data_IF_398413678763
#
_entry.id   IF_398413678763
#
_cell.length_a   1.000
_cell.length_b   1.000
_cell.length_c   1.000
_cell.angle_alpha   90.00
_cell.angle_beta   90.00
_cell.angle_gamma   90.00
#
_symmetry.space_group_name_H-M   'P 1'
#
loop_
_entity.id
_entity.type
_entity.pdbx_description
1 polymer ?
2 polymer ?
3 non-polymer ?
4 water ?
#
# COMPACT_ATOMS: atom_id res chain seq x y z
N UNK A 15 -3.30 7.00 29.54
CA UNK A 15 -3.89 8.35 29.34
C UNK A 15 -3.94 8.64 27.84
N UNK A 16 -4.67 9.69 27.48
CA UNK A 16 -4.62 10.32 26.17
C UNK A 16 -3.21 10.60 25.67
N UNK A 17 -2.36 11.04 26.59
CA UNK A 17 -1.01 11.48 26.27
C UNK A 17 -0.13 10.32 25.75
N UNK A 18 -0.28 9.13 26.34
CA UNK A 18 0.50 7.94 25.90
C UNK A 18 0.11 7.61 24.42
N UNK A 19 -1.16 7.90 24.08
CA UNK A 19 -1.78 7.60 22.77
C UNK A 19 -1.37 8.63 21.74
N UNK A 20 -1.30 9.90 22.16
CA UNK A 20 -0.67 10.98 21.38
C UNK A 20 0.79 10.66 21.06
N UNK A 21 1.54 10.27 22.09
CA UNK A 21 2.95 9.92 21.91
C UNK A 21 3.16 8.72 20.90
N UNK A 22 2.30 7.72 20.95
CA UNK A 22 2.35 6.56 20.01
C UNK A 22 2.08 7.07 18.57
N UNK A 23 1.00 7.84 18.43
CA UNK A 23 0.64 8.52 17.21
C UNK A 23 1.79 9.28 16.57
N UNK A 24 2.54 10.03 17.40
CA UNK A 24 3.64 10.87 16.90
C UNK A 24 4.81 9.99 16.52
N UNK A 25 5.10 9.05 17.37
CA UNK A 25 6.14 8.11 17.06
C UNK A 25 5.91 7.35 15.73
N UNK A 26 4.67 6.90 15.48
CA UNK A 26 4.37 6.21 14.21
C UNK A 26 4.50 7.23 13.06
N UNK A 27 4.12 8.49 13.31
CA UNK A 27 4.15 9.49 12.23
C UNK A 27 5.54 9.73 11.72
N UNK A 28 6.52 9.87 12.64
CA UNK A 28 7.93 10.10 12.31
C UNK A 28 8.52 8.88 11.61
N UNK A 29 8.20 7.67 12.07
CA UNK A 29 8.78 6.56 11.42
C UNK A 29 8.17 6.32 10.06
N UNK A 30 6.94 6.79 9.86
CA UNK A 30 6.29 6.73 8.55
C UNK A 30 7.00 7.68 7.56
N UNK A 31 7.26 8.91 7.99
CA UNK A 31 8.07 9.90 7.21
C UNK A 31 9.46 9.35 6.86
N UNK A 32 10.14 8.71 7.81
CA UNK A 32 11.41 8.03 7.50
C UNK A 32 11.22 6.88 6.51
N UNK A 33 10.18 6.05 6.69
CA UNK A 33 10.02 4.84 5.85
C UNK A 33 9.50 5.04 4.42
N UNK A 34 8.70 6.07 4.20
CA UNK A 34 8.02 6.22 2.96
C UNK A 34 8.40 7.57 2.29
N UNK A 35 9.24 7.53 1.23
CA UNK A 35 9.75 8.82 0.68
C UNK A 35 8.63 9.68 0.07
N UNK A 36 7.75 9.07 -0.71
CA UNK A 36 6.63 9.86 -1.25
C UNK A 36 5.36 9.87 -0.38
N UNK A 37 5.19 10.89 0.46
CA UNK A 37 4.11 10.99 1.43
C UNK A 37 2.88 11.44 0.73
N UNK A 38 1.72 11.28 1.38
CA UNK A 38 0.51 11.75 0.75
C UNK A 38 0.60 13.28 0.55
N UNK A 39 1.24 14.00 1.49
CA UNK A 39 1.34 15.49 1.38
C UNK A 39 2.00 15.96 0.04
N UNK A 40 3.18 15.44 -0.26
CA UNK A 40 3.82 15.63 -1.56
C UNK A 40 3.00 15.16 -2.80
N UNK A 41 2.41 13.93 -2.76
CA UNK A 41 1.52 13.50 -3.87
C UNK A 41 0.43 14.51 -4.13
N UNK A 42 -0.13 15.06 -3.07
CA UNK A 42 -1.22 15.99 -3.27
C UNK A 42 -0.70 17.38 -3.78
N UNK A 43 0.53 17.75 -3.41
CA UNK A 43 1.14 18.97 -3.93
C UNK A 43 1.27 18.77 -5.46
N UNK A 44 2.06 17.76 -5.86
CA UNK A 44 2.17 17.34 -7.24
C UNK A 44 0.84 17.37 -8.02
N UNK A 45 -0.16 16.65 -7.54
CA UNK A 45 -1.43 16.53 -8.24
C UNK A 45 -2.30 17.81 -8.29
N UNK A 46 -2.11 18.76 -7.41
CA UNK A 46 -3.05 19.85 -7.34
C UNK A 46 -2.62 20.97 -8.26
N UNK A 47 -1.34 21.00 -8.54
CA UNK A 47 -0.74 22.03 -9.37
C UNK A 47 0.12 22.92 -8.49
N UNK A 48 -0.13 22.77 -7.19
CA UNK A 48 0.63 23.48 -6.20
C UNK A 48 2.01 23.02 -6.43
N UNK A 49 2.86 23.10 -5.44
CA UNK A 49 4.26 22.84 -5.62
C UNK A 49 4.82 23.65 -6.75
N UNK A 50 6.11 23.87 -6.68
CA UNK A 50 6.78 24.55 -7.75
C UNK A 50 8.07 23.87 -8.08
N UNK A 51 7.95 22.62 -8.50
CA UNK A 51 8.87 22.02 -9.40
C UNK A 51 8.04 21.60 -10.61
N UNK A 52 8.58 20.71 -11.41
CA UNK A 52 7.93 20.44 -12.67
C UNK A 52 6.74 19.53 -12.53
N UNK A 53 5.76 19.79 -13.36
CA UNK A 53 4.61 18.90 -13.58
C UNK A 53 5.10 17.51 -14.03
N UNK A 54 4.47 16.43 -13.55
CA UNK A 54 4.85 15.07 -13.99
C UNK A 54 4.64 14.83 -15.51
N UNK A 55 5.52 14.06 -16.12
CA UNK A 55 5.34 13.60 -17.48
C UNK A 55 4.09 12.69 -17.61
N UNK A 56 3.11 12.99 -18.42
CA UNK A 56 1.99 12.09 -18.43
C UNK A 56 2.00 11.03 -19.50
N UNK A 57 1.64 9.81 -19.11
CA UNK A 57 1.59 8.61 -19.97
C UNK A 57 0.14 8.20 -20.20
N UNK A 58 -0.32 8.29 -21.47
CA UNK A 58 -1.75 8.16 -21.86
C UNK A 58 -1.99 7.17 -23.03
N UNK A 59 -0.95 6.73 -23.70
CA UNK A 59 -1.05 5.77 -24.80
C UNK A 59 0.31 5.19 -24.96
N UNK A 60 0.47 4.25 -25.89
CA UNK A 60 1.78 3.63 -26.14
C UNK A 60 2.87 4.59 -26.43
N UNK A 61 2.60 5.59 -27.29
CA UNK A 61 3.68 6.49 -27.74
C UNK A 61 4.24 7.29 -26.53
N UNK A 62 3.33 7.84 -25.73
CA UNK A 62 3.71 8.57 -24.52
C UNK A 62 4.45 7.66 -23.55
N UNK A 63 4.05 6.38 -23.46
CA UNK A 63 4.81 5.41 -22.64
C UNK A 63 6.27 5.32 -23.07
N UNK A 64 6.48 5.14 -24.37
CA UNK A 64 7.81 5.07 -24.97
C UNK A 64 8.65 6.31 -24.65
N UNK A 65 8.11 7.49 -24.98
CA UNK A 65 8.80 8.78 -24.70
C UNK A 65 9.04 9.03 -23.21
N UNK A 66 8.16 8.46 -22.39
CA UNK A 66 8.31 8.52 -20.95
C UNK A 66 9.47 7.70 -20.44
N UNK A 67 9.79 6.61 -21.15
CA UNK A 67 10.93 5.73 -20.78
C UNK A 67 12.34 6.32 -21.05
N UNK A 68 12.40 7.44 -21.76
CA UNK A 68 13.67 8.14 -22.02
C UNK A 68 13.79 9.35 -21.13
N UNK A 69 12.66 9.95 -20.79
CA UNK A 69 12.61 11.01 -19.76
C UNK A 69 12.79 10.42 -18.35
N UNK A 70 11.97 9.43 -18.00
CA UNK A 70 12.11 8.66 -16.74
C UNK A 70 12.99 7.42 -16.94
N UNK A 81 11.37 -3.06 -24.96
CA UNK A 81 12.03 -3.76 -26.07
C UNK A 81 12.33 -5.23 -25.71
N UNK A 82 11.96 -6.11 -26.62
CA UNK A 82 11.91 -7.52 -26.39
C UNK A 82 10.49 -7.88 -25.96
N UNK A 83 9.85 -7.03 -25.15
CA UNK A 83 8.55 -7.36 -24.54
C UNK A 83 7.36 -6.41 -24.80
N UNK A 84 6.16 -6.98 -24.73
CA UNK A 84 4.90 -6.28 -24.97
C UNK A 84 4.53 -5.31 -23.88
N UNK A 85 3.80 -4.27 -24.24
CA UNK A 85 3.55 -3.13 -23.36
C UNK A 85 2.88 -3.55 -22.03
N UNK A 86 1.75 -4.23 -22.11
CA UNK A 86 1.07 -4.65 -20.91
C UNK A 86 2.09 -5.34 -19.98
N UNK A 87 3.01 -6.14 -20.56
CA UNK A 87 4.02 -6.86 -19.77
C UNK A 87 5.13 -5.94 -19.21
N UNK A 88 5.46 -4.88 -19.94
CA UNK A 88 6.41 -3.91 -19.43
C UNK A 88 5.83 -3.23 -18.19
N UNK A 89 4.56 -2.85 -18.27
CA UNK A 89 3.87 -2.20 -17.16
C UNK A 89 3.77 -3.15 -15.98
N UNK A 90 3.27 -4.38 -16.22
CA UNK A 90 3.25 -5.42 -15.19
C UNK A 90 4.57 -5.49 -14.44
N UNK A 91 5.67 -5.71 -15.17
CA UNK A 91 6.99 -5.87 -14.56
C UNK A 91 7.53 -4.62 -13.80
N UNK A 92 7.01 -3.44 -14.17
CA UNK A 92 7.33 -2.20 -13.51
C UNK A 92 6.64 -2.12 -12.16
N UNK A 93 5.36 -2.48 -12.12
CA UNK A 93 4.63 -2.71 -10.89
C UNK A 93 5.35 -3.63 -9.95
N UNK A 94 6.03 -4.65 -10.47
CA UNK A 94 6.71 -5.60 -9.62
C UNK A 94 7.90 -4.98 -8.94
N UNK A 95 8.64 -4.20 -9.71
CA UNK A 95 9.79 -3.51 -9.19
C UNK A 95 9.35 -2.62 -7.99
N UNK A 96 8.28 -1.86 -8.16
CA UNK A 96 7.82 -0.92 -7.14
C UNK A 96 7.12 -1.67 -5.97
N UNK A 97 6.40 -2.75 -6.25
CA UNK A 97 5.89 -3.59 -5.15
C UNK A 97 6.99 -4.10 -4.24
N UNK A 98 8.06 -4.58 -4.85
CA UNK A 98 9.20 -5.10 -4.11
C UNK A 98 9.80 -4.05 -3.15
N UNK A 99 10.02 -2.85 -3.65
CA UNK A 99 10.52 -1.75 -2.80
C UNK A 99 9.51 -1.36 -1.74
N UNK A 100 8.22 -1.33 -2.09
CA UNK A 100 7.12 -1.07 -1.12
C UNK A 100 7.09 -2.10 0.07
N UNK A 101 7.31 -3.38 -0.23
CA UNK A 101 7.39 -4.43 0.82
C UNK A 101 8.50 -4.10 1.76
N UNK A 102 9.62 -3.67 1.16
CA UNK A 102 10.77 -3.28 1.92
C UNK A 102 10.55 -2.09 2.83
N UNK A 103 9.94 -1.06 2.30
CA UNK A 103 9.62 0.10 3.12
C UNK A 103 8.61 -0.28 4.25
N UNK A 104 7.64 -1.12 3.93
CA UNK A 104 6.57 -1.50 4.84
C UNK A 104 7.13 -2.36 5.98
N UNK A 105 8.07 -3.27 5.63
CA UNK A 105 8.84 -4.06 6.63
C UNK A 105 9.60 -3.17 7.57
N UNK A 106 10.30 -2.16 7.06
CA UNK A 106 10.97 -1.23 7.94
C UNK A 106 9.96 -0.46 8.88
N UNK A 107 8.87 0.06 8.34
CA UNK A 107 7.85 0.72 9.16
C UNK A 107 7.33 -0.27 10.21
N UNK A 108 7.02 -1.49 9.81
CA UNK A 108 6.56 -2.51 10.78
C UNK A 108 7.50 -2.63 12.01
N UNK A 109 8.78 -2.77 11.72
CA UNK A 109 9.77 -2.91 12.78
C UNK A 109 9.82 -1.75 13.78
N UNK A 110 9.38 -0.57 13.37
CA UNK A 110 9.28 0.57 14.32
C UNK A 110 7.95 0.56 15.11
N UNK A 111 7.01 -0.36 14.80
CA UNK A 111 5.77 -0.42 15.64
C UNK A 111 6.01 -1.07 17.01
N UNK A 112 5.72 -0.32 18.10
CA UNK A 112 6.18 -0.87 19.43
C UNK A 112 5.58 -2.20 19.74
N UNK A 113 6.42 -3.14 20.13
CA UNK A 113 6.02 -4.48 20.41
C UNK A 113 6.09 -5.42 19.22
N UNK A 114 6.10 -4.90 17.98
CA UNK A 114 6.14 -5.82 16.79
C UNK A 114 7.36 -6.76 16.78
N UNK A 115 8.54 -6.19 17.02
CA UNK A 115 9.78 -7.00 16.85
C UNK A 115 9.97 -7.95 18.05
N UNK A 116 9.16 -7.81 19.10
CA UNK A 116 9.20 -8.78 20.21
C UNK A 116 8.27 -9.95 19.92
N UNK A 117 7.52 -9.91 18.84
CA UNK A 117 6.63 -11.01 18.48
C UNK A 117 7.42 -12.15 17.93
N UNK A 118 6.91 -13.34 18.11
CA UNK A 118 7.38 -14.52 17.44
C UNK A 118 7.65 -14.14 16.01
N UNK A 119 8.83 -14.49 15.53
CA UNK A 119 9.32 -14.12 14.23
C UNK A 119 8.47 -14.71 13.18
N UNK A 120 7.93 -15.88 13.43
CA UNK A 120 7.06 -16.52 12.49
C UNK A 120 5.78 -15.73 12.40
N UNK A 121 5.44 -15.05 13.48
CA UNK A 121 4.19 -14.21 13.45
C UNK A 121 4.43 -12.86 12.77
N UNK A 122 5.59 -12.27 12.99
CA UNK A 122 6.05 -11.12 12.21
C UNK A 122 5.90 -11.44 10.72
N UNK A 123 6.38 -12.59 10.31
CA UNK A 123 6.33 -12.91 8.87
C UNK A 123 4.93 -13.08 8.34
N UNK A 124 4.11 -13.76 9.10
CA UNK A 124 2.71 -13.93 8.71
C UNK A 124 1.95 -12.58 8.59
N UNK A 125 2.15 -11.71 9.55
CA UNK A 125 1.52 -10.37 9.57
C UNK A 125 1.96 -9.56 8.31
N UNK A 126 3.26 -9.58 7.99
CA UNK A 126 3.75 -8.88 6.76
C UNK A 126 3.16 -9.50 5.51
N UNK A 127 3.25 -10.80 5.48
CA UNK A 127 2.76 -11.53 4.27
C UNK A 127 1.31 -11.17 3.97
N UNK A 128 0.44 -11.13 4.96
CA UNK A 128 -0.94 -10.77 4.66
C UNK A 128 -1.15 -9.27 4.66
N UNK A 129 -0.36 -8.52 5.40
CA UNK A 129 -0.62 -7.05 5.55
C UNK A 129 -0.18 -6.15 4.38
N UNK A 130 0.90 -6.54 3.73
CA UNK A 130 1.63 -5.72 2.76
C UNK A 130 0.76 -5.23 1.62
N UNK A 131 -0.08 -6.11 1.07
CA UNK A 131 -0.95 -5.69 -0.02
C UNK A 131 -2.05 -4.74 0.34
N UNK A 132 -2.67 -5.01 1.48
CA UNK A 132 -3.64 -4.08 2.05
C UNK A 132 -3.00 -2.68 2.23
N UNK A 133 -1.78 -2.61 2.75
CA UNK A 133 -1.07 -1.36 2.89
C UNK A 133 -0.69 -0.70 1.55
N UNK A 134 -0.09 -1.49 0.65
CA UNK A 134 0.11 -1.04 -0.70
C UNK A 134 -1.13 -0.39 -1.29
N UNK A 135 -2.29 -1.01 -1.28
CA UNK A 135 -3.47 -0.37 -1.93
C UNK A 135 -3.99 0.87 -1.16
N UNK A 136 -3.85 0.88 0.16
CA UNK A 136 -4.17 2.08 0.99
C UNK A 136 -3.28 3.23 0.55
N UNK A 137 -1.98 2.98 0.44
CA UNK A 137 -1.04 4.07 0.10
C UNK A 137 -1.02 4.46 -1.38
N UNK A 138 -1.38 3.52 -2.25
CA UNK A 138 -1.58 3.82 -3.68
C UNK A 138 -2.67 4.89 -3.82
N UNK A 139 -3.76 4.78 -3.02
CA UNK A 139 -4.81 5.79 -3.04
C UNK A 139 -4.25 7.21 -2.82
N UNK A 140 -3.20 7.34 -2.00
CA UNK A 140 -2.53 8.64 -1.89
C UNK A 140 -2.01 9.20 -3.26
N UNK A 141 -1.61 8.32 -4.17
CA UNK A 141 -0.97 8.75 -5.39
C UNK A 141 -1.97 8.84 -6.52
N UNK A 142 -3.28 8.78 -6.24
CA UNK A 142 -4.32 8.63 -7.24
C UNK A 142 -5.36 9.70 -7.17
N UNK A 143 -5.89 10.05 -8.35
CA UNK A 143 -7.16 10.73 -8.45
C UNK A 143 -8.01 9.93 -9.38
N UNK A 144 -9.19 10.46 -9.69
CA UNK A 144 -10.10 9.71 -10.53
C UNK A 144 -9.57 9.56 -11.97
N UNK A 145 -8.52 10.31 -12.35
CA UNK A 145 -7.95 10.28 -13.74
C UNK A 145 -6.63 9.53 -13.96
N UNK A 146 -5.92 9.24 -12.86
CA UNK A 146 -4.77 8.36 -12.96
C UNK A 146 -3.90 8.41 -11.76
N UNK A 147 -2.67 7.99 -11.94
CA UNK A 147 -1.82 7.65 -10.82
C UNK A 147 -0.40 8.09 -11.05
N UNK A 148 0.19 8.66 -10.00
CA UNK A 148 1.62 9.00 -10.01
C UNK A 148 2.50 7.81 -9.92
N UNK A 149 3.61 7.88 -10.66
CA UNK A 149 4.59 6.80 -10.78
C UNK A 149 6.02 7.36 -10.67
N UNK A 150 6.99 6.48 -10.60
CA UNK A 150 8.35 6.87 -10.44
C UNK A 150 8.46 8.05 -9.54
N UNK A 151 7.86 7.91 -8.38
CA UNK A 151 7.95 8.89 -7.29
C UNK A 151 7.53 10.30 -7.66
N UNK A 152 6.37 10.42 -8.27
CA UNK A 152 5.92 11.72 -8.73
C UNK A 152 6.52 12.27 -10.02
N UNK A 153 7.48 11.57 -10.65
CA UNK A 153 8.03 11.90 -11.99
C UNK A 153 6.99 11.81 -13.12
N UNK A 154 6.11 10.80 -13.03
CA UNK A 154 5.11 10.53 -14.06
C UNK A 154 3.68 10.41 -13.53
N UNK A 155 2.75 10.45 -14.48
CA UNK A 155 1.33 10.36 -14.23
C UNK A 155 0.75 9.51 -15.35
N UNK A 156 0.21 8.35 -14.96
CA UNK A 156 -0.25 7.37 -15.91
C UNK A 156 -1.75 7.33 -15.78
N UNK A 157 -2.43 7.60 -16.89
CA UNK A 157 -3.87 7.82 -16.84
C UNK A 157 -4.58 6.46 -16.67
N UNK A 158 -5.74 6.55 -16.08
CA UNK A 158 -6.53 5.41 -15.73
C UNK A 158 -7.13 4.79 -16.96
N UNK A 159 -7.63 5.64 -17.87
CA UNK A 159 -8.02 5.20 -19.24
C UNK A 159 -6.98 4.30 -19.89
N UNK A 160 -5.74 4.75 -19.87
CA UNK A 160 -4.70 3.99 -20.52
C UNK A 160 -4.50 2.64 -19.85
N UNK A 161 -4.60 2.62 -18.50
CA UNK A 161 -4.46 1.32 -17.81
C UNK A 161 -5.62 0.43 -18.11
N UNK A 162 -6.80 1.05 -18.25
CA UNK A 162 -8.05 0.38 -18.58
C UNK A 162 -7.99 -0.22 -19.99
N UNK A 163 -7.26 0.46 -20.88
CA UNK A 163 -7.17 0.09 -22.30
C UNK A 163 -6.21 -1.08 -22.57
N UNK A 164 -5.51 -1.56 -21.55
CA UNK A 164 -4.59 -2.68 -21.79
C UNK A 164 -5.34 -4.00 -22.16
N UNK A 165 -4.70 -4.89 -22.93
CA UNK A 165 -5.37 -6.16 -23.34
C UNK A 165 -5.61 -7.02 -22.10
N UNK A 166 -6.81 -7.61 -22.01
CA UNK A 166 -7.17 -8.63 -21.00
C UNK A 166 -5.99 -9.61 -20.82
N UNK A 167 -5.75 -10.06 -19.57
CA UNK A 167 -6.45 -9.65 -18.35
C UNK A 167 -5.83 -8.38 -17.72
N UNK A 168 -4.95 -7.70 -18.45
CA UNK A 168 -4.10 -6.71 -17.83
C UNK A 168 -4.87 -5.42 -17.63
N UNK A 169 -5.87 -5.18 -18.48
CA UNK A 169 -6.58 -3.90 -18.49
C UNK A 169 -7.57 -3.64 -17.36
N UNK A 170 -7.83 -4.65 -16.55
CA UNK A 170 -8.68 -4.45 -15.40
C UNK A 170 -7.93 -4.74 -14.07
N UNK A 171 -6.59 -4.78 -14.13
CA UNK A 171 -5.75 -5.05 -12.99
C UNK A 171 -5.86 -3.92 -11.99
N UNK A 172 -5.96 -2.68 -12.52
CA UNK A 172 -5.95 -1.46 -11.75
C UNK A 172 -7.29 -0.82 -11.46
N UNK A 173 -8.26 -1.09 -12.31
CA UNK A 173 -9.55 -0.47 -12.12
C UNK A 173 -10.12 -0.65 -10.69
N UNK A 174 -10.01 -1.86 -10.09
CA UNK A 174 -10.54 -1.93 -8.69
C UNK A 174 -9.75 -1.10 -7.67
N UNK A 175 -8.44 -0.91 -7.91
CA UNK A 175 -7.65 0.01 -7.06
C UNK A 175 -8.13 1.41 -7.19
N UNK A 176 -8.51 1.81 -8.42
CA UNK A 176 -8.95 3.20 -8.65
C UNK A 176 -10.27 3.49 -7.94
N UNK A 177 -11.18 2.51 -7.96
CA UNK A 177 -12.52 2.70 -7.44
C UNK A 177 -12.48 2.78 -5.95
N UNK A 178 -11.57 2.00 -5.36
CA UNK A 178 -11.37 2.02 -3.92
C UNK A 178 -10.77 3.38 -3.58
N UNK A 179 -9.74 3.77 -4.33
CA UNK A 179 -9.07 5.03 -4.08
C UNK A 179 -10.01 6.23 -4.03
N UNK A 180 -10.92 6.36 -5.00
CA UNK A 180 -11.83 7.53 -5.07
C UNK A 180 -12.71 7.72 -3.81
N UNK A 181 -13.24 6.64 -3.27
CA UNK A 181 -14.05 6.66 -2.03
C UNK A 181 -13.16 6.81 -0.81
N UNK A 182 -12.02 6.12 -0.80
CA UNK A 182 -11.15 6.24 0.38
C UNK A 182 -10.65 7.64 0.47
N UNK A 183 -10.26 8.21 -0.68
CA UNK A 183 -9.73 9.61 -0.73
C UNK A 183 -10.71 10.66 -0.29
N UNK A 184 -12.00 10.39 -0.42
CA UNK A 184 -13.05 11.31 0.10
C UNK A 184 -13.07 11.51 1.62
N UNK A 185 -12.37 10.63 2.37
CA UNK A 185 -12.32 10.73 3.85
C UNK A 185 -11.28 11.76 4.22
N UNK A 186 -10.44 12.12 3.27
CA UNK A 186 -9.56 13.24 3.46
C UNK A 186 -8.64 12.91 4.57
N UNK A 187 -8.07 11.70 4.60
CA UNK A 187 -7.06 11.44 5.62
C UNK A 187 -5.72 12.10 5.31
N UNK A 188 -5.00 12.47 6.35
CA UNK A 188 -3.61 12.82 6.10
C UNK A 188 -2.58 11.79 6.58
N UNK A 189 -1.32 12.11 6.36
CA UNK A 189 -0.25 11.25 6.65
C UNK A 189 -0.21 10.78 8.09
N UNK A 190 -0.49 11.73 9.00
CA UNK A 190 -0.45 11.45 10.41
C UNK A 190 -1.59 10.43 10.77
N UNK A 191 -2.74 10.56 10.14
CA UNK A 191 -3.81 9.56 10.27
C UNK A 191 -3.43 8.17 9.67
N UNK A 192 -2.90 8.21 8.44
CA UNK A 192 -2.56 7.04 7.66
C UNK A 192 -1.51 6.25 8.38
N UNK A 193 -0.58 6.94 9.07
CA UNK A 193 0.45 6.21 9.72
C UNK A 193 -0.11 5.31 10.78
N UNK A 194 -1.23 5.68 11.42
CA UNK A 194 -1.70 4.82 12.52
C UNK A 194 -2.57 3.78 11.89
N UNK A 195 -3.33 4.18 10.87
CA UNK A 195 -4.15 3.23 10.15
C UNK A 195 -3.37 2.06 9.59
N UNK A 196 -2.21 2.32 8.97
CA UNK A 196 -1.47 1.21 8.34
C UNK A 196 -0.88 0.28 9.44
N UNK A 197 -0.41 0.85 10.59
CA UNK A 197 -0.03 0.09 11.81
C UNK A 197 -1.12 -0.84 12.28
N UNK A 198 -2.39 -0.35 12.27
CA UNK A 198 -3.55 -1.18 12.69
C UNK A 198 -3.78 -2.35 11.78
N UNK A 199 -3.61 -2.11 10.50
CA UNK A 199 -3.82 -3.16 9.53
C UNK A 199 -2.73 -4.24 9.73
N UNK A 200 -1.53 -3.83 10.03
CA UNK A 200 -0.45 -4.76 10.15
C UNK A 200 -0.65 -5.68 11.33
N UNK A 201 -1.22 -5.18 12.42
CA UNK A 201 -1.41 -5.98 13.65
C UNK A 201 -2.83 -6.57 13.72
N UNK A 202 -3.29 -7.27 12.69
CA UNK A 202 -4.61 -7.89 12.71
C UNK A 202 -4.44 -9.33 13.19
N UNK A 203 -5.12 -9.62 14.30
CA UNK A 203 -5.07 -10.90 14.93
C UNK A 203 -5.75 -12.06 14.19
N UNK A 204 -6.42 -11.82 13.08
CA UNK A 204 -7.15 -12.88 12.37
C UNK A 204 -6.46 -13.34 11.11
N UNK A 205 -5.17 -13.11 10.97
CA UNK A 205 -4.49 -13.68 9.81
C UNK A 205 -4.34 -15.19 10.04
N UNK A 206 -4.58 -15.96 9.02
CA UNK A 206 -4.39 -17.39 9.04
C UNK A 206 -3.02 -17.78 9.55
N UNK A 207 -2.96 -18.79 10.37
CA UNK A 207 -1.66 -19.37 10.73
C UNK A 207 -0.94 -18.58 11.78
N UNK A 208 -1.62 -17.62 12.42
CA UNK A 208 -0.85 -16.94 13.48
C UNK A 208 -0.71 -17.96 14.63
N UNK A 209 0.46 -18.02 15.25
CA UNK A 209 0.73 -18.93 16.41
C UNK A 209 0.17 -18.37 17.75
N UNK A 210 0.38 -17.07 17.98
CA UNK A 210 0.02 -16.48 19.27
C UNK A 210 -0.65 -15.07 19.11
N UNK A 211 -1.96 -15.13 18.95
CA UNK A 211 -2.82 -14.05 18.67
C UNK A 211 -2.84 -12.93 19.76
N UNK A 212 -2.84 -13.32 21.03
CA UNK A 212 -2.98 -12.41 22.17
C UNK A 212 -2.14 -11.16 22.15
N UNK A 213 -0.77 -11.27 22.06
CA UNK A 213 -0.01 -10.01 22.15
C UNK A 213 -0.17 -9.16 20.85
N UNK A 214 -0.62 -9.78 19.75
CA UNK A 214 -0.90 -9.04 18.52
C UNK A 214 -2.22 -8.23 18.75
N UNK A 215 -3.25 -8.87 19.31
CA UNK A 215 -4.50 -8.10 19.60
C UNK A 215 -4.29 -7.00 20.67
N UNK A 216 -3.36 -7.25 21.62
CA UNK A 216 -3.04 -6.23 22.64
C UNK A 216 -2.38 -5.02 22.01
N UNK A 217 -1.44 -5.22 21.07
CA UNK A 217 -0.84 -4.04 20.36
C UNK A 217 -1.92 -3.32 19.51
N UNK A 218 -2.72 -4.09 18.80
CA UNK A 218 -3.69 -3.56 17.90
C UNK A 218 -4.77 -2.76 18.70
N UNK A 219 -5.25 -3.33 19.79
CA UNK A 219 -6.12 -2.57 20.77
C UNK A 219 -5.57 -1.14 21.09
N UNK A 220 -4.32 -1.08 21.45
CA UNK A 220 -3.63 0.22 21.68
C UNK A 220 -3.53 1.12 20.43
N UNK A 221 -3.25 0.51 19.29
CA UNK A 221 -3.19 1.27 18.04
C UNK A 221 -4.56 1.87 17.65
N UNK A 222 -5.62 1.04 17.72
CA UNK A 222 -7.02 1.45 17.48
C UNK A 222 -7.44 2.61 18.44
N UNK A 223 -7.05 2.52 19.69
CA UNK A 223 -7.33 3.63 20.64
C UNK A 223 -6.57 4.86 20.16
N UNK A 224 -5.29 4.67 19.71
CA UNK A 224 -4.53 5.80 19.15
C UNK A 224 -5.14 6.39 17.95
N UNK A 225 -5.68 5.51 17.05
CA UNK A 225 -6.32 5.94 15.88
C UNK A 225 -7.58 6.76 16.19
N UNK A 226 -8.45 6.23 17.04
CA UNK A 226 -9.68 6.93 17.41
C UNK A 226 -9.41 8.35 18.01
N UNK A 227 -8.50 8.48 18.97
CA UNK A 227 -8.06 9.83 19.45
C UNK A 227 -7.59 10.78 18.34
N UNK A 228 -6.60 10.30 17.54
CA UNK A 228 -6.11 11.00 16.34
C UNK A 228 -7.23 11.52 15.45
N UNK A 229 -8.21 10.69 15.16
CA UNK A 229 -9.26 11.14 14.27
C UNK A 229 -10.16 12.25 14.93
N UNK A 230 -10.45 12.10 16.23
CA UNK A 230 -11.24 13.08 16.97
C UNK A 230 -10.49 14.39 17.06
N UNK A 231 -9.19 14.36 17.35
CA UNK A 231 -8.35 15.57 17.37
C UNK A 231 -8.15 16.19 15.98
N UNK A 232 -7.84 15.37 14.97
CA UNK A 232 -7.42 15.89 13.69
C UNK A 232 -8.58 16.27 12.81
N UNK A 233 -9.72 15.60 13.00
CA UNK A 233 -10.93 15.82 12.20
C UNK A 233 -12.12 16.03 13.14
N UNK A 234 -12.07 17.10 14.00
CA UNK A 234 -13.13 17.27 15.01
C UNK A 234 -14.49 17.46 14.35
N UNK A 235 -14.52 17.96 13.12
CA UNK A 235 -15.78 18.12 12.37
C UNK A 235 -16.34 16.88 11.63
N UNK A 236 -15.58 15.80 11.64
CA UNK A 236 -15.94 14.59 10.87
C UNK A 236 -16.43 13.44 11.78
N UNK A 237 -17.74 13.41 11.95
CA UNK A 237 -18.39 12.42 12.79
C UNK A 237 -18.31 10.98 12.20
N UNK A 238 -18.08 10.03 13.11
CA UNK A 238 -17.99 8.60 12.77
C UNK A 238 -16.93 8.27 11.71
N UNK A 239 -15.86 9.06 11.70
CA UNK A 239 -14.77 8.84 10.74
C UNK A 239 -14.04 7.54 11.13
N UNK A 240 -13.83 7.32 12.44
CA UNK A 240 -13.28 6.06 12.98
C UNK A 240 -14.07 4.86 12.43
N UNK A 241 -15.39 4.87 12.61
CA UNK A 241 -16.23 3.80 12.06
C UNK A 241 -16.08 3.65 10.54
N UNK A 242 -16.03 4.76 9.81
CA UNK A 242 -15.98 4.67 8.34
C UNK A 242 -14.65 4.10 7.95
N UNK A 243 -13.63 4.48 8.69
CA UNK A 243 -12.35 3.96 8.37
C UNK A 243 -12.20 2.43 8.72
N UNK A 244 -12.76 1.94 9.82
CA UNK A 244 -12.86 0.48 10.02
C UNK A 244 -13.55 -0.31 8.88
N UNK A 245 -14.63 0.23 8.32
CA UNK A 245 -15.27 -0.37 7.17
C UNK A 245 -14.29 -0.47 6.00
N UNK A 246 -13.41 0.50 5.81
CA UNK A 246 -12.41 0.36 4.73
C UNK A 246 -11.39 -0.81 4.90
N UNK A 247 -10.95 -1.07 6.14
CA UNK A 247 -10.02 -2.17 6.40
C UNK A 247 -10.57 -3.47 5.88
N UNK A 248 -11.88 -3.60 5.81
CA UNK A 248 -12.43 -4.77 5.15
C UNK A 248 -12.82 -4.64 3.70
N UNK A 249 -12.76 -3.46 3.11
CA UNK A 249 -12.93 -3.39 1.63
C UNK A 249 -11.60 -3.70 0.94
N UNK A 250 -10.54 -3.34 1.65
CA UNK A 250 -9.20 -3.70 1.29
C UNK A 250 -9.02 -5.22 1.09
N UNK A 251 -9.65 -6.01 1.97
CA UNK A 251 -9.64 -7.48 1.95
C UNK A 251 -10.09 -7.95 0.59
N UNK A 252 -11.12 -7.29 0.06
CA UNK A 252 -11.72 -7.69 -1.21
C UNK A 252 -10.83 -7.36 -2.40
N UNK A 253 -10.19 -6.19 -2.34
CA UNK A 253 -9.23 -5.81 -3.38
C UNK A 253 -8.17 -6.89 -3.36
N UNK A 254 -7.71 -7.25 -2.16
CA UNK A 254 -6.60 -8.17 -2.11
C UNK A 254 -6.96 -9.54 -2.71
N UNK A 255 -8.10 -10.13 -2.31
CA UNK A 255 -8.51 -11.45 -2.81
C UNK A 255 -8.75 -11.40 -4.33
N UNK A 256 -9.37 -10.36 -4.88
CA UNK A 256 -9.58 -10.24 -6.31
C UNK A 256 -8.30 -10.14 -7.09
N UNK A 257 -7.41 -9.33 -6.53
CA UNK A 257 -6.08 -9.17 -7.02
C UNK A 257 -5.30 -10.50 -7.04
N UNK A 258 -5.26 -11.23 -5.95
CA UNK A 258 -4.61 -12.55 -5.96
C UNK A 258 -5.23 -13.51 -7.04
N UNK A 259 -6.56 -13.47 -7.21
CA UNK A 259 -7.27 -14.29 -8.22
C UNK A 259 -6.85 -13.94 -9.67
N UNK A 260 -6.88 -12.65 -9.98
CA UNK A 260 -6.40 -12.17 -11.26
C UNK A 260 -4.92 -12.52 -11.51
N UNK A 261 -4.03 -12.31 -10.53
CA UNK A 261 -2.66 -12.84 -10.58
C UNK A 261 -2.46 -14.38 -10.73
N UNK A 262 -3.34 -15.19 -10.16
CA UNK A 262 -3.30 -16.62 -10.41
C UNK A 262 -3.63 -16.87 -11.90
N UNK A 263 -4.58 -16.12 -12.46
CA UNK A 263 -4.87 -16.21 -13.89
C UNK A 263 -3.68 -15.83 -14.81
N UNK A 264 -3.08 -14.65 -14.60
CA UNK A 264 -1.84 -14.22 -15.30
C UNK A 264 -0.73 -15.25 -15.19
N UNK A 265 -0.54 -15.76 -13.99
CA UNK A 265 0.47 -16.77 -13.76
C UNK A 265 0.18 -17.99 -14.66
N UNK A 266 -1.09 -18.29 -14.93
CA UNK A 266 -1.41 -19.48 -15.69
C UNK A 266 -1.28 -19.26 -17.21
N UNK A 267 -1.61 -18.06 -17.65
CA UNK A 267 -1.83 -17.80 -19.07
C UNK A 267 -0.75 -16.97 -19.82
N UNK A 268 0.33 -16.60 -19.15
CA UNK A 268 1.31 -15.71 -19.73
C UNK A 268 2.73 -16.26 -19.78
N UNK A 269 3.30 -16.22 -21.00
CA UNK A 269 4.59 -16.83 -21.34
C UNK A 269 5.59 -16.94 -20.21
N UNK A 270 6.08 -15.80 -19.77
CA UNK A 270 6.97 -15.82 -18.64
C UNK A 270 6.34 -15.15 -17.43
N UNK A 271 5.71 -15.97 -16.63
CA UNK A 271 5.24 -15.51 -15.33
C UNK A 271 6.23 -14.43 -14.91
N UNK A 272 7.50 -14.84 -14.73
CA UNK A 272 8.58 -13.96 -14.23
C UNK A 272 8.12 -13.21 -12.97
N UNK A 273 7.87 -13.93 -11.89
CA UNK A 273 7.45 -13.26 -10.66
C UNK A 273 8.65 -13.14 -9.72
N UNK A 274 8.95 -11.90 -9.34
CA UNK A 274 10.02 -11.65 -8.40
C UNK A 274 9.90 -12.61 -7.21
N UNK A 275 11.00 -13.16 -6.75
CA UNK A 275 10.92 -14.11 -5.62
C UNK A 275 10.46 -13.53 -4.23
N UNK A 276 10.62 -12.22 -3.96
CA UNK A 276 9.98 -11.63 -2.75
C UNK A 276 8.48 -11.78 -2.87
N UNK A 277 7.93 -11.45 -4.04
CA UNK A 277 6.51 -11.53 -4.26
C UNK A 277 6.04 -12.98 -4.27
N UNK A 278 6.92 -13.88 -4.72
CA UNK A 278 6.57 -15.30 -4.64
C UNK A 278 6.50 -15.73 -3.18
N UNK A 279 7.45 -15.34 -2.34
CA UNK A 279 7.29 -15.65 -0.89
C UNK A 279 5.92 -15.18 -0.33
N UNK A 280 5.54 -13.97 -0.71
CA UNK A 280 4.31 -13.37 -0.21
C UNK A 280 3.08 -14.09 -0.75
N UNK A 281 3.02 -14.30 -2.06
CA UNK A 281 1.82 -14.90 -2.62
C UNK A 281 1.58 -16.41 -2.39
N UNK A 282 2.60 -17.12 -1.94
CA UNK A 282 2.57 -18.58 -1.75
C UNK A 282 1.64 -18.98 -0.60
N UNK A 283 0.60 -19.76 -0.91
CA UNK A 283 -0.37 -20.18 0.11
C UNK A 283 -1.14 -19.01 0.66
N UNK A 284 -1.56 -18.08 -0.20
CA UNK A 284 -2.28 -16.90 0.25
C UNK A 284 -3.72 -16.82 -0.26
N UNK A 285 -4.60 -16.40 0.66
CA UNK A 285 -6.07 -16.17 0.50
C UNK A 285 -6.64 -15.38 -0.74
N UNK B 2 8.60 -21.27 4.58
CA UNK B 2 10.03 -20.95 4.87
C UNK B 2 10.36 -19.42 4.82
N UNK B 3 9.95 -18.73 3.74
CA UNK B 3 10.05 -17.24 3.55
C UNK B 3 11.40 -16.61 3.79
N UNK B 4 12.38 -16.97 2.96
CA UNK B 4 13.77 -16.58 3.22
C UNK B 4 14.08 -15.09 3.14
N UNK B 5 13.57 -14.39 2.11
CA UNK B 5 13.76 -12.93 1.99
C UNK B 5 13.08 -12.23 3.18
N UNK B 6 11.82 -12.57 3.40
CA UNK B 6 11.08 -11.95 4.52
C UNK B 6 11.84 -12.06 5.85
N UNK B 7 12.35 -13.26 6.16
CA UNK B 7 13.14 -13.45 7.40
C UNK B 7 14.38 -12.56 7.47
N UNK B 8 15.04 -12.39 6.33
CA UNK B 8 16.26 -11.58 6.33
C UNK B 8 15.95 -10.07 6.48
N UNK B 9 14.92 -9.58 5.81
CA UNK B 9 14.47 -8.19 6.03
C UNK B 9 13.98 -7.96 7.46
N UNK B 10 13.37 -8.97 8.09
CA UNK B 10 12.93 -8.82 9.48
C UNK B 10 14.06 -8.71 10.50
N UNK B 11 14.97 -9.68 10.54
CA UNK B 11 16.18 -9.49 11.34
C UNK B 11 17.20 -8.72 10.53
N UNK B 12 17.58 -7.53 11.02
CA UNK B 12 18.50 -6.59 10.32
C UNK B 12 18.95 -5.43 11.25
#
# INVERSE_FOLDING_TARGET
GSHMISSDIDQLNPESADLRALAKHLYDSYIKSFPLTKAKARAILTGKTTDKSPFVIYDMNSLMMGEDKIKFKHITPLQEQSKEVAIRIFQGCQFRSVEAVQEITEYAKSIPGFVNLDLNDQVTLLKYGVHEIIYTMLASLMNKDGVLISEGQGFMTREFLKSLRKPFGDFMEPKFEFAVKFNALELDDSDLAIFIAVIILSGDRPGLLNVKPIEDIQDNLLQALELQLKLNHPESSQLFAKLLQKMTDLRQIVTEHVQLLQVIKKTETDMSLHPLLQEIYKDLY
ERHKILHRLLQEGSPS
#
